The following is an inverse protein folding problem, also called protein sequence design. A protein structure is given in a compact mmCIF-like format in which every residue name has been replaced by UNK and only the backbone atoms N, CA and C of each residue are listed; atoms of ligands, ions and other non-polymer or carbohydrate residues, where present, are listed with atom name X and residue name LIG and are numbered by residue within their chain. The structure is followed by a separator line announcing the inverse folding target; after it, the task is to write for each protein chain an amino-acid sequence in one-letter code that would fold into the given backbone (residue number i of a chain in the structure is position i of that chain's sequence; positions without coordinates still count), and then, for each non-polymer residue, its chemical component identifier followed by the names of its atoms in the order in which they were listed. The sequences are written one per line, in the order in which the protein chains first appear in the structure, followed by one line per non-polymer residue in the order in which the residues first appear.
data_IF_820083505131
#
_entry.id   IF_820083505131
#
_cell.length_a   1.000
_cell.length_b   1.000
_cell.length_c   1.000
_cell.angle_alpha   90.00
_cell.angle_beta   90.00
_cell.angle_gamma   90.00
#
_symmetry.space_group_name_H-M   'P 1'
#
loop_
_entity.id
_entity.type
_entity.pdbx_description
1 polymer ?
#
# COMPACT_ATOMS: atom_id res chain seq x y z
N UNK A 1 8.58 17.47 10.21
CA UNK A 1 9.44 16.87 8.58
C UNK A 1 10.30 15.56 8.47
N UNK A 2 9.94 14.51 7.60
CA UNK A 2 10.64 13.71 7.50
C UNK A 2 11.81 13.66 6.86
N UNK A 3 12.83 13.10 7.16
CA UNK A 3 13.84 13.07 5.92
C UNK A 3 13.48 12.17 4.61
N UNK A 4 14.03 13.28 3.10
CA UNK A 4 13.93 12.27 2.18
C UNK A 4 14.21 10.87 2.00
N UNK A 5 12.64 10.27 1.86
CA UNK A 5 12.97 8.53 1.60
C UNK A 5 13.74 8.65 0.34
N UNK A 6 15.29 7.49 0.69
CA UNK A 6 16.18 6.72 -0.36
C UNK A 6 15.65 5.56 -0.94
N UNK A 7 15.62 5.75 -2.13
CA UNK A 7 14.67 5.01 -3.25
C UNK A 7 16.18 4.26 -4.22
N UNK A 8 16.04 2.78 -3.74
CA UNK A 8 17.32 2.02 -4.58
C UNK A 8 16.89 1.08 -5.52
N UNK A 9 17.12 1.40 -6.80
CA UNK A 9 16.43 0.05 -7.79
C UNK A 9 16.56 -1.48 -6.99
N UNK A 10 15.53 -1.56 -7.48
CA UNK A 10 16.08 -3.80 -7.13
C UNK A 10 15.48 -3.96 -5.87
N UNK A 11 15.16 -2.67 -4.79
CA UNK A 11 14.63 -3.49 -3.52
C UNK A 11 13.21 -3.55 -3.30
N UNK A 12 13.15 -4.68 -2.57
CA UNK A 12 11.66 -4.88 -2.30
C UNK A 12 11.56 -3.99 -0.86
N UNK A 13 10.41 -4.39 -0.29
CA UNK A 13 9.45 -2.74 0.38
C UNK A 13 8.28 -3.74 1.00
N UNK A 14 8.06 -3.69 1.94
CA UNK A 14 7.07 -3.30 2.76
C UNK A 14 5.92 -2.55 2.60
N UNK A 15 4.98 -2.28 2.05
CA UNK A 15 4.25 -0.77 1.92
C UNK A 15 2.74 -0.43 2.99
N UNK A 16 2.45 -0.22 3.77
CA UNK A 16 1.42 -0.02 4.34
C UNK A 16 1.19 1.69 4.38
N UNK A 17 -0.51 1.80 4.39
CA UNK A 17 -0.85 2.95 4.05
C UNK A 17 -2.26 2.87 5.26
N UNK A 18 -2.67 3.73 5.57
CA UNK A 18 -3.99 3.57 6.87
C UNK A 18 -4.78 4.93 6.29
N UNK A 19 -6.26 4.23 6.79
CA UNK A 19 -7.68 5.25 6.65
C UNK A 19 -7.27 6.31 7.65
N UNK A 20 -7.99 7.47 6.83
CA UNK A 20 -7.98 8.75 7.85
C UNK A 20 -9.05 8.15 9.05
N UNK A 21 -8.34 8.61 10.37
CA UNK A 21 -9.25 8.53 11.40
C UNK A 21 -9.30 7.05 11.74
N UNK A 22 -8.74 5.99 11.70
CA UNK A 22 -8.71 4.70 11.91
C UNK A 22 -10.29 4.01 11.34
N UNK A 23 -10.99 5.28 10.88
CA UNK A 23 -12.04 4.49 9.55
C UNK A 23 -12.05 3.06 8.79
N UNK A 24 -13.13 2.54 9.01
CA UNK A 24 -13.42 1.36 8.10
C UNK A 24 -13.68 1.38 6.52
N UNK A 25 -12.97 2.26 5.62
CA UNK A 25 -12.91 2.91 4.28
C UNK A 25 -12.77 1.62 3.41
N UNK A 26 -11.93 0.61 4.11
CA UNK A 26 -11.19 -0.53 3.36
C UNK A 26 -12.28 -1.58 3.47
N UNK A 27 -13.08 -1.94 4.19
CA UNK A 27 -14.23 -3.04 4.68
C UNK A 27 -14.20 -3.78 3.47
N UNK A 28 -14.18 -4.99 3.33
CA UNK A 28 -14.45 -5.84 2.30
C UNK A 28 -15.55 -6.06 1.93
N UNK A 29 -15.65 -5.80 0.62
CA UNK A 29 -16.60 -5.65 -0.37
C UNK A 29 -16.69 -5.74 -1.87
N UNK A 30 -17.57 -6.43 -2.72
CA UNK A 30 -16.90 -6.25 -4.70
C UNK A 30 -16.47 -5.29 -4.57
N UNK A 31 -17.17 -4.15 -4.66
CA UNK A 31 -16.26 -2.64 -4.93
C UNK A 31 -15.04 -2.94 -4.25
N UNK A 32 -14.89 -2.48 -3.03
CA UNK A 32 -13.55 -1.84 -2.49
C UNK A 32 -12.51 -3.43 -3.13
N UNK A 33 -12.84 -4.75 -3.28
CA UNK A 33 -12.18 -5.70 -3.78
C UNK A 33 -11.84 -5.50 -4.94
N UNK A 34 -12.82 -5.05 -5.85
CA UNK A 34 -12.02 -4.95 -7.15
C UNK A 34 -11.70 -3.37 -7.84
N UNK A 35 -12.00 -3.02 -6.92
CA UNK A 35 -11.37 -1.44 -6.80
C UNK A 35 -10.12 -1.44 -6.58
N UNK A 36 -9.23 -1.74 -5.67
CA UNK A 36 -8.55 -2.15 -5.25
C UNK A 36 -7.68 -3.20 -6.06
N UNK A 37 -7.76 -3.83 -6.58
CA UNK A 37 -7.09 -5.30 -7.48
C UNK A 37 -7.00 -4.34 -8.82
N UNK A 38 -7.91 -3.40 -9.08
CA UNK A 38 -7.59 -2.96 -10.54
C UNK A 38 -6.39 -2.27 -10.64
N UNK A 39 -7.16 -1.07 -9.54
CA UNK A 39 -5.90 0.03 -9.50
C UNK A 39 -4.66 -0.38 -9.07
N UNK A 40 -4.17 -1.22 -8.46
CA UNK A 40 -2.87 -2.28 -7.90
C UNK A 40 -2.37 -2.73 -8.90
N UNK A 41 -3.12 -3.41 -10.23
CA UNK A 41 -2.73 -3.80 -11.10
C UNK A 41 -2.19 -2.95 -12.40
N UNK A 42 -2.81 -2.10 -12.43
CA UNK A 42 -2.97 -0.57 -13.60
C UNK A 42 -1.15 -0.16 -12.93
N UNK A 43 -1.47 0.26 -11.58
CA UNK A 43 0.34 0.73 -11.22
C UNK A 43 1.09 0.79 -11.28
N UNK A 44 1.06 -1.31 -10.93
CA UNK A 44 2.08 -1.65 -11.62
C UNK A 44 3.02 -2.09 -12.01
N UNK A 45 1.99 -1.84 -13.16
CA UNK A 45 1.91 -2.70 -14.76
C UNK A 45 2.32 -0.60 -15.38
N UNK A 46 1.97 0.28 -14.73
CA UNK A 46 2.45 1.68 -15.06
C UNK A 46 4.13 2.05 -14.85
N UNK A 47 4.18 1.57 -13.31
CA UNK A 47 5.69 2.17 -12.86
C UNK A 47 6.37 0.69 -12.92
N UNK A 48 6.58 -0.40 -13.43
CA UNK A 48 7.12 -1.51 -13.46
C UNK A 48 7.52 -2.24 -12.07
N UNK A 49 6.38 -1.76 -10.95
CA UNK A 49 6.87 -2.17 -9.70
C UNK A 49 5.56 -4.27 -10.24
N UNK A 50 6.82 -4.76 -9.29
CA UNK A 50 6.08 -6.37 -9.20
C UNK A 50 5.87 -6.28 -7.70
N UNK A 51 4.60 -6.67 -7.91
CA UNK A 51 3.71 -6.94 -6.58
C UNK A 51 4.03 -8.30 -6.04
N UNK A 52 3.92 -8.65 -5.05
CA UNK A 52 4.33 -10.45 -4.53
C UNK A 52 3.17 -10.75 -3.99
N UNK A 53 2.99 -9.68 -2.97
CA UNK A 53 1.55 -10.05 -2.14
C UNK A 53 0.72 -8.69 -1.50
N UNK A 54 -0.22 -8.72 -1.37
CA UNK A 54 -1.22 -7.76 -0.99
C UNK A 54 -2.14 -8.08 0.02
N UNK A 55 -2.95 -7.53 0.91
CA UNK A 55 -3.31 -7.80 1.66
C UNK A 55 -4.51 -6.03 2.27
N UNK A 56 -5.52 -6.39 2.39
CA UNK A 56 -6.51 -5.41 2.22
C UNK A 56 -7.26 -5.69 3.66
N UNK A 57 -7.01 -5.15 4.77
CA UNK A 57 -8.11 -4.88 5.81
C UNK A 57 -8.56 -3.84 5.98
N UNK A 58 -9.75 -3.93 6.86
CA UNK A 58 -10.58 -2.84 7.18
C UNK A 58 -10.69 -1.65 7.06
N UNK A 59 -9.51 -0.88 7.38
CA UNK A 59 -8.79 0.66 8.00
C UNK A 59 -7.26 0.43 7.25
N UNK A 60 -6.90 -0.28 6.80
CA UNK A 60 -5.30 -0.28 6.05
C UNK A 60 -5.01 -1.56 4.81
N UNK A 61 -3.92 -1.19 4.10
CA UNK A 61 -3.29 -2.33 3.00
C UNK A 61 -2.25 -2.13 3.74
N UNK A 62 -1.32 -3.67 3.30
CA UNK A 62 0.04 -3.74 3.26
C UNK A 62 0.19 -4.59 1.95
N UNK A 63 1.25 -3.93 1.39
CA UNK A 63 1.98 -4.95 -0.01
C UNK A 63 2.97 -5.13 -0.05
N UNK A 64 3.61 -6.21 -0.47
CA UNK A 64 5.17 -6.84 -0.70
C UNK A 64 5.41 -6.47 -2.42
N UNK A 65 6.17 -5.64 -2.41
CA UNK A 65 6.71 -4.91 -3.89
C UNK A 65 8.30 -4.59 -3.96
N UNK A 66 8.58 -5.43 -5.20
CA UNK A 66 10.28 -5.38 -5.54
C UNK A 66 9.72 -3.91 -6.83
N UNK A 67 10.26 -3.05 -6.63
CA UNK A 67 10.64 -1.71 -7.02
C UNK A 67 12.09 -1.57 -8.30
N UNK A 68 11.79 -2.18 -9.32
CA UNK A 68 13.15 -2.43 -10.12
C UNK A 68 13.54 -1.03 -10.60
N UNK A 69 12.90 -0.23 -11.16
CA UNK A 69 13.44 0.96 -11.80
C UNK A 69 13.23 2.17 -10.77
N UNK A 70 13.44 2.39 -9.29
CA UNK A 70 13.40 3.05 -8.17
C UNK A 70 11.87 4.55 -8.48
N UNK A 71 10.80 3.30 -8.49
CA UNK A 71 9.50 3.97 -9.17
C UNK A 71 8.63 4.16 -7.68
N UNK A 72 9.19 3.85 -6.47
CA UNK A 72 8.27 3.51 -5.62
C UNK A 72 7.10 4.81 -5.42
N UNK A 73 7.90 5.61 -5.21
CA UNK A 73 7.09 7.21 -4.85
C UNK A 73 6.14 7.55 -5.89
N UNK A 74 6.21 7.39 -6.82
CA UNK A 74 5.20 7.22 -8.12
C UNK A 74 4.57 6.79 -7.93
N UNK A 75 4.53 4.90 -8.10
CA UNK A 75 3.49 3.94 -7.68
C UNK A 75 2.41 4.13 -6.84
N UNK A 76 3.10 4.58 -5.68
CA UNK A 76 2.10 4.51 -4.31
C UNK A 76 1.58 5.98 -3.99
N UNK A 77 1.56 7.41 -4.96
CA UNK A 77 0.63 7.98 -5.05
C UNK A 77 0.02 7.85 -6.20
N UNK A 78 0.27 7.12 -7.02
CA UNK A 78 -0.86 6.38 -7.59
C UNK A 78 -1.47 5.68 -7.83
N UNK A 79 -1.48 4.93 -6.95
CA UNK A 79 -2.09 3.88 -6.35
C UNK A 79 -3.29 4.43 -5.05
N UNK A 80 -2.85 5.05 -4.08
CA UNK A 80 -3.35 5.84 -3.25
C UNK A 80 -4.58 6.77 -3.68
N UNK A 81 -4.14 7.69 -4.64
CA UNK A 81 -5.08 8.66 -5.23
C UNK A 81 -6.25 8.05 -6.17
N UNK A 82 -5.79 7.02 -6.34
CA UNK A 82 -7.22 6.30 -7.82
C UNK A 82 -7.94 5.57 -6.29
N UNK A 83 -7.63 4.73 -5.34
CA UNK A 83 -8.46 4.15 -4.65
C UNK A 83 -8.91 5.08 -4.18
N UNK A 84 -8.52 5.95 -3.18
CA UNK A 84 -9.52 6.92 -2.82
C UNK A 84 -10.49 7.55 -3.16
N UNK A 85 -10.01 7.89 -4.41
CA UNK A 85 -11.16 9.08 -5.38
C UNK A 85 -12.76 8.28 -5.78
N UNK A 86 -12.16 6.62 -5.99
CA UNK A 86 -13.04 5.62 -6.25
C UNK A 86 -13.52 5.39 -5.34
N UNK A 87 -13.51 5.00 -4.31
CA UNK A 87 -13.95 4.83 -3.03
C UNK A 87 -14.93 5.65 -2.33
N UNK A 88 -14.10 6.87 -2.66
CA UNK A 88 -14.92 7.99 -1.88
C UNK A 88 -16.31 8.57 -2.74
N UNK A 89 -15.89 7.87 -4.24
CA UNK A 89 -17.07 8.24 -4.76
C UNK A 89 -18.18 7.42 -4.77
N UNK A 90 -17.93 5.89 -4.72
CA UNK A 90 -18.86 4.67 -3.79
C UNK A 90 -19.27 4.93 -2.85
N UNK A 91 -18.62 5.91 -1.79
CA UNK A 91 -19.15 5.92 -0.55
C UNK A 91 -20.02 7.63 0.20
N UNK A 92 -19.65 8.30 -1.22
CA UNK A 92 -20.42 9.44 -0.65
C UNK A 92 -19.79 10.74 -0.49
N UNK A 93 -18.29 10.09 -0.34
CA UNK A 93 -17.47 11.40 0.50
C UNK A 93 -16.07 11.76 -0.17
N UNK A 94 -15.71 12.88 0.55
CA UNK A 94 -14.97 13.95 -0.11
C UNK A 94 -13.64 13.88 0.89
N UNK A 95 -13.95 13.70 1.93
CA UNK A 95 -13.01 14.18 2.58
C UNK A 95 -11.66 13.45 2.74
N UNK A 96 -10.72 13.35 3.04
CA UNK A 96 -9.29 12.90 3.10
C UNK A 96 -9.49 11.33 3.30
N UNK A 97 -9.28 10.49 2.82
CA UNK A 97 -9.76 8.85 2.54
C UNK A 97 -8.29 8.69 3.64
N UNK A 98 -6.93 9.00 3.43
CA UNK A 98 -5.66 8.36 3.70
C UNK A 98 -5.31 9.12 4.67
N UNK A 99 -4.82 8.36 6.43
CA UNK A 99 -4.41 9.02 7.04
C UNK A 99 -3.23 9.85 6.94
N UNK A 100 -3.19 11.12 7.13
CA UNK A 100 -1.78 11.98 6.88
C UNK A 100 -0.60 11.04 7.86
N UNK A 101 0.72 11.38 7.01
CA UNK A 101 1.68 10.71 7.32
C UNK A 101 1.72 9.20 8.03
N UNK A 102 0.52 8.34 7.48
CA UNK A 102 0.50 6.72 7.69
C UNK A 102 1.23 5.91 6.89
N UNK A 103 2.10 6.54 5.69
CA UNK A 103 2.45 5.84 4.42
C UNK A 103 4.09 5.17 5.23
N UNK A 104 3.88 4.14 5.05
CA UNK A 104 5.23 3.38 5.33
C UNK A 104 5.68 2.32 4.35
N UNK A 105 7.27 2.73 3.67
CA UNK A 105 7.55 1.44 3.06
C UNK A 105 8.69 1.02 3.64
N UNK A 106 9.43 -0.17 4.25
CA UNK A 106 10.09 -0.48 4.81
C UNK A 106 11.15 -1.64 3.86
N UNK A 107 12.57 -1.34 3.91
CA UNK A 107 12.93 -2.13 2.76
C UNK A 107 13.46 -3.54 3.12
N UNK A 108 12.89 -4.61 2.68
CA UNK A 108 13.11 -5.78 3.21
C UNK A 108 14.62 -6.50 2.61
N UNK A 109 15.55 -6.55 3.48
CA UNK A 109 16.76 -6.32 2.92
C UNK A 109 17.72 -8.34 3.08
N UNK A 110 16.87 -8.91 3.92
CA UNK A 110 17.50 -10.58 3.60
C UNK A 110 16.34 -11.31 3.09
N UNK A 111 16.63 -12.73 2.31
CA UNK A 111 15.42 -13.24 1.93
C UNK A 111 13.97 -13.91 2.69
N UNK A 112 15.05 -14.17 4.16
CA UNK A 112 14.27 -14.35 6.05
C UNK A 112 12.50 -12.93 5.74
N UNK A 113 13.53 -11.60 5.51
CA UNK A 113 12.60 -10.73 5.73
C UNK A 113 11.71 -10.32 4.81
N UNK A 114 11.73 -10.92 3.64
CA UNK A 114 11.14 -11.38 2.43
C UNK A 114 9.91 -12.61 2.78
N UNK A 115 10.53 -13.56 3.02
CA UNK A 115 9.69 -14.77 3.10
C UNK A 115 8.83 -14.70 4.25
N UNK A 116 9.08 -14.10 5.16
CA UNK A 116 8.64 -13.97 6.51
C UNK A 116 7.27 -13.08 6.08
N UNK A 117 7.85 -11.81 5.50
CA UNK A 117 6.34 -10.85 4.96
C UNK A 117 5.45 -11.47 4.49
N UNK A 118 5.68 -12.48 3.39
CA UNK A 118 4.86 -12.87 3.02
C UNK A 118 3.49 -14.22 3.41
N UNK A 119 4.37 -14.68 4.35
CA UNK A 119 4.10 -15.74 5.00
C UNK A 119 3.37 -15.66 6.59
N UNK A 120 3.45 -14.70 6.63
CA UNK A 120 2.84 -14.09 8.22
C UNK A 120 2.13 -12.65 8.23
N UNK A 121 2.43 -11.96 7.01
CA UNK A 121 1.87 -10.40 6.62
C UNK A 121 3.00 -9.76 7.34
N UNK A 122 2.26 -8.50 7.60
CA UNK A 122 3.47 -7.33 8.46
C UNK A 122 3.54 -7.46 9.95
N UNK A 123 4.47 -8.11 10.29
CA UNK A 123 5.19 -8.23 11.55
C UNK A 123 5.11 -6.64 12.60
N UNK A 124 5.47 -5.80 12.03
CA UNK A 124 5.10 -4.42 12.50
C UNK A 124 3.56 -4.32 12.87
N UNK A 125 2.69 -4.31 11.97
CA UNK A 125 1.25 -3.83 12.17
C UNK A 125 0.90 -5.01 13.64
N UNK A 126 1.48 -6.05 13.44
CA UNK A 126 0.84 -7.47 14.85
C UNK A 126 1.39 -7.10 16.06
N UNK A 127 2.57 -6.10 15.65
CA UNK A 127 3.71 -5.90 17.27
C UNK A 127 3.34 -4.54 17.49
N UNK A 128 2.60 -3.77 16.82
CA UNK A 128 2.31 -1.73 17.06
C UNK A 128 0.82 -2.12 17.67
N UNK A 129 0.94 -1.75 18.82
CA UNK A 129 -0.01 -1.37 19.75
C UNK A 129 -1.58 -0.77 18.90
#
# INVERSE_FOLDING_TARGET
MTAPRQVLPGTTYLVTRRCAQRQFLLRPSAVVNEVFLYVLAVAAERFGVLVHAFCVLSNHFHLVVTDPDAQLPAFEQYLDSLVARALNASLGRWEAFWAPSSYSAVALVSPEDVLDSLTRGPRAASSTP
#
